data_IF_017448045723
#
_entry.id   IF_017448045723
#
_cell.length_a   1.000
_cell.length_b   1.000
_cell.length_c   1.000
_cell.angle_alpha   90.00
_cell.angle_beta   90.00
_cell.angle_gamma   90.00
#
_symmetry.space_group_name_H-M   'P 1'
#
loop_
_entity.id
_entity.type
_entity.pdbx_description
1 polymer ?
#
# COMPACT_ATOMS: atom_id res chain seq x y z
N UNK A 1 11.44 0.57 7.73
CA UNK A 1 11.88 0.67 6.39
C UNK A 1 11.68 1.62 5.58
N UNK A 2 12.52 2.74 5.29
CA UNK A 2 12.21 3.53 4.36
C UNK A 2 12.85 3.16 2.53
N UNK A 3 11.14 4.00 1.69
CA UNK A 3 11.19 3.22 0.47
C UNK A 3 12.78 3.02 -0.15
N UNK A 4 13.77 4.60 0.16
CA UNK A 4 14.68 5.03 -0.37
C UNK A 4 16.03 3.71 -0.22
N UNK A 5 15.92 3.01 1.09
CA UNK A 5 16.48 1.70 1.40
C UNK A 5 16.24 0.66 0.29
N UNK A 6 14.83 0.24 0.41
CA UNK A 6 14.63 -0.73 -0.63
C UNK A 6 15.20 -0.50 -2.49
N UNK A 7 14.58 0.79 -2.53
CA UNK A 7 15.64 1.44 -3.77
C UNK A 7 17.10 1.24 -4.24
N UNK A 8 17.99 1.57 -3.25
CA UNK A 8 19.10 1.34 -3.24
C UNK A 8 19.30 -0.05 -2.99
N UNK A 9 18.77 -1.43 -2.38
CA UNK A 9 19.09 -2.33 -2.72
C UNK A 9 18.87 -3.41 -4.00
N UNK A 10 17.75 -2.56 -4.60
CA UNK A 10 17.24 -2.75 -5.67
C UNK A 10 18.28 -2.48 -6.91
N UNK A 11 18.92 -1.00 -6.97
CA UNK A 11 19.55 -0.48 -8.28
C UNK A 11 21.07 -1.09 -7.74
N UNK A 12 22.14 -1.60 -6.48
CA UNK A 12 22.88 -2.27 -6.41
C UNK A 12 22.54 -3.41 -6.98
N UNK A 13 21.39 -4.64 -6.41
CA UNK A 13 21.35 -6.01 -7.18
C UNK A 13 21.56 -5.94 -8.36
N UNK A 14 20.57 -4.59 -9.62
CA UNK A 14 21.05 -4.58 -11.08
C UNK A 14 22.06 -4.00 -11.24
N UNK A 15 22.86 -2.97 -10.98
CA UNK A 15 24.17 -2.88 -11.28
C UNK A 15 25.19 -4.32 -11.18
N UNK A 16 24.82 -5.01 -10.31
CA UNK A 16 26.00 -6.37 -9.48
C UNK A 16 25.52 -7.16 -10.80
N UNK A 17 24.25 -7.27 -11.52
CA UNK A 17 23.62 -8.13 -12.17
C UNK A 17 24.40 -7.88 -14.16
N UNK A 18 24.62 -6.54 -14.02
CA UNK A 18 24.54 -6.49 -15.62
C UNK A 18 26.15 -6.50 -15.48
N UNK A 19 27.20 -6.21 -14.22
CA UNK A 19 28.35 -6.20 -14.48
C UNK A 19 28.93 -7.50 -14.74
N UNK A 20 28.10 -8.56 -14.08
CA UNK A 20 28.30 -10.36 -14.43
C UNK A 20 27.79 -10.71 -15.91
N UNK A 21 26.92 -10.16 -16.47
CA UNK A 21 26.72 -9.98 -18.16
C UNK A 21 27.99 -8.91 -19.08
N UNK A 22 28.75 -9.76 -19.56
CA UNK A 22 30.24 -9.28 -19.93
C UNK A 22 29.67 -8.48 -21.29
N UNK A 23 28.52 -8.12 -21.76
CA UNK A 23 28.67 -7.04 -23.06
C UNK A 23 27.05 -6.08 -22.89
N UNK A 24 26.75 -5.64 -21.09
CA UNK A 24 25.93 -4.20 -21.19
C UNK A 24 26.75 -3.44 -20.34
N UNK A 25 26.31 -2.58 -20.74
CA UNK A 25 26.60 -1.39 -19.59
C UNK A 25 25.41 -1.10 -18.87
N UNK A 26 26.28 -0.35 -18.03
CA UNK A 26 25.30 -0.32 -16.12
C UNK A 26 24.05 0.86 -16.91
N UNK A 27 22.33 0.45 -16.51
CA UNK A 27 21.85 1.00 -16.62
C UNK A 27 21.26 2.09 -16.06
N UNK A 28 20.83 3.20 -16.76
CA UNK A 28 19.96 4.25 -16.21
C UNK A 28 19.23 3.99 -15.93
N UNK A 29 18.69 4.85 -14.32
CA UNK A 29 17.56 4.26 -13.15
C UNK A 29 16.43 5.55 -13.38
N UNK A 30 15.40 5.04 -13.85
CA UNK A 30 14.06 6.27 -13.64
C UNK A 30 13.10 5.69 -12.77
N UNK A 31 12.84 5.98 -11.23
CA UNK A 31 12.76 6.05 -10.19
C UNK A 31 11.59 6.48 -9.69
N UNK A 32 10.32 5.93 -10.03
CA UNK A 32 8.75 6.60 -9.76
C UNK A 32 8.34 6.42 -8.17
N UNK A 33 8.14 7.34 -7.26
CA UNK A 33 7.48 7.15 -6.19
C UNK A 33 6.49 7.48 -6.64
N UNK A 34 5.90 6.64 -6.43
CA UNK A 34 3.91 6.95 -6.10
C UNK A 34 3.48 6.56 -4.72
N UNK A 35 2.51 7.59 -4.13
CA UNK A 35 1.77 7.75 -3.32
C UNK A 35 0.20 9.05 -3.34
N UNK A 36 -0.52 8.95 -2.53
CA UNK A 36 -1.49 9.82 -2.08
C UNK A 36 -0.91 11.29 -1.86
N UNK A 37 -1.66 12.11 -2.74
CA UNK A 37 -1.03 13.20 -2.32
C UNK A 37 -1.31 13.65 -1.56
N UNK A 38 -1.84 13.10 -0.54
CA UNK A 38 -2.11 13.87 1.02
C UNK A 38 0.05 12.88 1.68
N UNK A 39 0.55 11.90 0.81
CA UNK A 39 1.45 11.86 1.46
C UNK A 39 2.87 12.93 1.27
N UNK A 40 3.75 12.82 2.34
CA UNK A 40 4.82 13.72 2.70
C UNK A 40 5.74 13.65 1.72
N UNK A 41 5.92 13.94 0.35
CA UNK A 41 7.05 13.97 -0.20
C UNK A 41 7.95 15.16 -0.43
N UNK A 42 7.87 15.92 0.50
CA UNK A 42 8.38 17.15 0.65
C UNK A 42 9.57 16.49 1.51
N UNK A 43 9.25 15.68 2.56
CA UNK A 43 10.19 14.62 3.38
C UNK A 43 11.26 14.20 2.33
N UNK A 44 10.58 12.77 1.56
CA UNK A 44 11.62 12.42 1.08
C UNK A 44 12.33 13.37 -0.17
N UNK A 45 11.92 14.40 -0.63
CA UNK A 45 12.76 14.65 -1.40
C UNK A 45 14.06 15.75 -0.77
N UNK A 46 13.50 16.07 0.02
CA UNK A 46 14.27 16.70 0.79
C UNK A 46 15.86 15.72 1.52
N UNK A 47 15.41 14.16 1.84
CA UNK A 47 16.27 13.03 2.40
C UNK A 47 17.09 12.80 0.91
N UNK A 48 16.87 13.01 -0.29
CA UNK A 48 17.63 12.31 -2.05
C UNK A 48 18.91 12.84 -1.87
N UNK A 49 19.38 14.22 -1.13
CA UNK A 49 20.75 14.54 -1.39
C UNK A 49 21.93 13.19 -0.47
N UNK A 50 21.17 13.37 0.50
CA UNK A 50 21.46 11.97 1.21
C UNK A 50 22.17 10.85 0.75
N UNK A 51 20.95 10.17 0.29
CA UNK A 51 20.90 8.85 -0.63
C UNK A 51 21.65 9.33 -2.00
N UNK A 52 21.78 10.05 -2.18
CA UNK A 52 22.73 10.25 -3.46
C UNK A 52 23.67 9.80 -3.47
N UNK A 53 24.54 10.42 -1.95
CA UNK A 53 26.32 10.56 -1.54
C UNK A 53 26.22 8.98 -0.77
N UNK A 54 24.86 8.43 -0.18
CA UNK A 54 24.87 6.70 -0.06
C UNK A 54 25.32 6.17 -1.37
N UNK A 55 24.40 6.46 -2.43
CA UNK A 55 24.53 5.51 -3.47
C UNK A 55 25.52 5.16 -4.28
N UNK A 56 26.58 6.69 -4.22
CA UNK A 56 28.14 7.25 -4.68
C UNK A 56 28.92 6.17 -3.76
N UNK A 57 29.24 6.47 -2.87
CA UNK A 57 29.52 4.74 -1.66
C UNK A 57 31.10 5.86 -1.90
N UNK A 58 31.69 6.72 -2.03
CA UNK A 58 33.08 6.74 -2.40
C UNK A 58 33.37 6.71 -3.89
N UNK A 59 33.16 6.10 -4.50
CA UNK A 59 33.21 5.52 -6.22
C UNK A 59 33.73 6.92 -6.80
N UNK A 60 34.67 6.77 -7.81
CA UNK A 60 35.14 7.85 -8.62
C UNK A 60 34.35 7.99 -10.16
N UNK A 61 33.47 6.78 -10.28
CA UNK A 61 33.09 7.04 -11.57
C UNK A 61 31.48 7.25 -11.55
N UNK A 62 30.94 7.92 -10.12
CA UNK A 62 29.84 8.42 -9.64
C UNK A 62 28.57 7.70 -9.49
N UNK A 63 28.43 6.15 -9.77
CA UNK A 63 27.83 4.85 -9.24
C UNK A 63 26.58 5.39 -10.80
N UNK A 64 25.47 4.70 -11.46
CA UNK A 64 24.41 4.54 -12.33
C UNK A 64 24.00 5.91 -12.19
N UNK A 65 22.97 6.30 -12.92
CA UNK A 65 22.72 7.58 -13.39
C UNK A 65 20.99 7.02 -12.68
N UNK A 66 20.96 7.71 -11.78
CA UNK A 66 19.52 7.63 -10.99
C UNK A 66 18.93 9.27 -10.82
N UNK A 67 17.10 8.74 -11.65
CA UNK A 67 16.76 9.97 -11.47
C UNK A 67 15.21 9.63 -10.93
N UNK A 68 15.23 10.00 -9.44
CA UNK A 68 13.71 10.06 -8.85
C UNK A 68 12.53 11.39 -9.05
N UNK A 69 11.64 10.85 -9.39
CA UNK A 69 10.21 11.45 -9.36
C UNK A 69 9.36 11.12 -8.47
N UNK A 70 8.50 12.01 -7.88
CA UNK A 70 7.01 11.81 -7.45
C UNK A 70 5.96 12.06 -8.34
N UNK A 71 5.15 10.60 -8.04
CA UNK A 71 3.75 10.25 -8.62
C UNK A 71 2.95 10.64 -7.85
N UNK A 72 1.98 11.83 -7.42
CA UNK A 72 0.72 11.84 -6.52
C UNK A 72 -0.21 11.04 -7.26
N UNK A 73 -1.43 10.38 -6.59
CA UNK A 73 -2.12 9.96 -6.79
C UNK A 73 -2.48 8.39 -6.33
N UNK A 74 -3.47 7.69 -6.00
CA UNK A 74 -3.84 6.46 -5.83
C UNK A 74 -3.79 5.46 -6.80
N UNK A 75 -2.78 4.57 -6.58
CA UNK A 75 -2.35 3.20 -7.33
C UNK A 75 -3.48 2.28 -7.94
N UNK A 76 -4.75 2.59 -7.65
CA UNK A 76 -6.31 2.17 -7.66
C UNK A 76 -6.47 2.66 -9.20
N UNK A 77 -5.93 3.31 -9.39
CA UNK A 77 -6.05 3.70 -11.28
C UNK A 77 -4.57 3.97 -12.07
N UNK A 78 -4.49 4.50 -13.65
CA UNK A 78 -3.79 4.85 -14.50
C UNK A 78 -2.87 6.04 -13.79
N UNK A 79 -1.65 5.52 -13.67
CA UNK A 79 -0.38 6.54 -13.15
C UNK A 79 0.36 7.02 -13.94
N UNK A 80 0.61 6.10 -14.66
CA UNK A 80 1.96 5.80 -15.67
C UNK A 80 1.26 5.49 -17.48
N UNK A 81 2.26 6.31 -18.23
CA UNK A 81 1.82 5.90 -19.71
C UNK A 81 1.43 4.79 -19.62
N UNK A 82 1.43 4.10 -21.43
CA UNK A 82 1.30 2.25 -21.22
C UNK A 82 2.49 2.26 -21.52
N UNK A 83 2.81 0.98 -21.38
CA UNK A 83 4.18 0.14 -21.65
C UNK A 83 5.40 1.16 -21.11
N UNK A 84 5.85 1.84 -20.02
CA UNK A 84 6.61 2.69 -19.85
C UNK A 84 7.17 2.12 -18.49
N UNK A 85 6.93 1.33 -17.55
CA UNK A 85 7.36 0.46 -16.70
C UNK A 85 8.19 -0.74 -16.69
N UNK A 86 9.09 -0.99 -16.27
CA UNK A 86 10.42 -2.39 -16.30
C UNK A 86 9.46 -3.09 -15.10
N UNK A 87 9.37 -2.38 -13.83
CA UNK A 87 9.26 -3.02 -12.81
C UNK A 87 8.77 -2.43 -11.53
N UNK A 88 7.35 -3.13 -11.02
CA UNK A 88 6.95 -2.70 -10.20
C UNK A 88 7.26 -3.58 -8.72
N UNK A 89 7.29 -2.07 -7.65
CA UNK A 89 7.47 -3.14 -6.55
C UNK A 89 6.35 -2.33 -5.26
N UNK A 90 5.30 -3.07 -4.70
CA UNK A 90 4.68 -2.31 -3.83
C UNK A 90 4.36 -3.57 -2.71
N UNK A 91 4.39 -2.77 -1.43
CA UNK A 91 5.03 -3.60 -0.23
C UNK A 91 4.01 -2.42 0.52
N UNK A 92 3.60 -3.17 1.60
CA UNK A 92 2.30 -2.71 3.05
C UNK A 92 1.27 -1.79 2.41
N UNK A 93 0.99 -1.69 0.79
CA UNK A 93 -0.32 -0.72 0.46
C UNK A 93 -1.44 -1.28 0.19
N UNK A 94 -1.05 -2.62 -0.56
CA UNK A 94 -2.35 -3.22 -1.16
C UNK A 94 -3.58 -3.64 -0.28
N UNK A 95 -3.65 -3.69 0.75
CA UNK A 95 -4.18 -3.89 2.24
C UNK A 95 -4.79 -2.57 2.40
N UNK A 96 -4.88 -1.57 1.65
CA UNK A 96 -5.81 -0.56 2.20
C UNK A 96 -6.57 -0.14 0.95
N UNK A 97 -8.10 -0.53 1.54
CA UNK A 97 -8.90 -0.45 0.55
C UNK A 97 -9.26 1.22 -0.11
N UNK A 98 -9.38 1.32 -1.50
CA UNK A 98 -9.81 2.79 -1.99
C UNK A 98 -10.89 3.43 -1.39
N UNK A 99 -11.69 2.52 -0.29
CA UNK A 99 -12.76 3.61 0.51
C UNK A 99 -13.72 2.32 1.41
N UNK A 100 -13.88 2.80 2.09
CA UNK A 100 -14.63 1.69 3.08
C UNK A 100 -15.68 1.46 2.24
N UNK A 101 -16.14 0.11 2.14
CA UNK A 101 -17.40 -0.31 1.52
C UNK A 101 -19.25 -0.07 2.00
N UNK A 102 -19.44 0.65 0.74
CA UNK A 102 -20.64 1.48 0.81
C UNK A 102 -22.06 0.28 1.65
N UNK A 103 -21.54 -1.04 1.25
CA UNK A 103 -22.45 -2.28 1.82
C UNK A 103 -22.50 -2.04 3.57
N UNK A 104 -21.66 -1.77 4.31
CA UNK A 104 -21.60 -0.91 5.67
C UNK A 104 -22.16 -0.74 6.39
N UNK A 105 -23.57 0.28 5.52
CA UNK A 105 -24.26 1.22 6.13
C UNK A 105 -25.25 0.98 5.20
N UNK A 106 -26.19 0.91 6.34
CA UNK A 106 -28.18 0.42 5.84
C UNK A 106 -29.00 1.68 4.68
N UNK A 107 -29.85 1.81 4.81
CA UNK A 107 -30.19 2.95 3.40
C UNK A 107 -31.01 4.48 4.43
N UNK A 108 -30.85 4.60 5.69
CA UNK A 108 -31.14 5.22 6.45
C UNK A 108 -29.57 5.43 6.90
N UNK A 109 -28.16 5.26 6.46
CA UNK A 109 -26.48 5.70 6.31
C UNK A 109 -26.25 4.98 7.88
N UNK A 110 -27.16 4.23 8.91
CA UNK A 110 -26.61 3.51 9.65
C UNK A 110 -25.56 3.00 9.65
N UNK A 111 -24.56 2.36 10.23
CA UNK A 111 -23.46 1.24 10.15
C UNK A 111 -24.02 0.15 10.72
N UNK A 112 -23.73 -0.88 9.46
CA UNK A 112 -24.30 -2.42 10.30
C UNK A 112 -23.28 -2.97 10.94
N UNK A 113 -22.20 -2.82 11.09
CA UNK A 113 -21.35 -3.22 11.65
C UNK A 113 -20.71 -2.38 12.85
N UNK A 114 -21.89 -2.32 14.35
CA UNK A 114 -22.11 -1.74 15.52
C UNK A 114 -20.84 -2.30 16.54
N UNK A 115 -20.45 -0.67 17.14
CA UNK A 115 -18.97 -1.57 18.39
C UNK A 115 -18.44 -1.96 18.09
N UNK A 116 -18.03 -1.74 16.79
CA UNK A 116 -16.66 -2.25 16.14
C UNK A 116 -16.01 -1.36 14.98
N UNK A 117 -14.68 -1.50 14.91
CA UNK A 117 -14.28 -0.64 13.41
C UNK A 117 -13.61 -1.17 12.52
N UNK A 118 -13.46 -2.82 12.41
CA UNK A 118 -13.62 -3.48 11.59
C UNK A 118 -13.99 -4.93 11.74
N UNK A 119 -13.81 -6.07 10.62
CA UNK A 119 -14.31 -7.23 10.91
C UNK A 119 -13.79 -7.89 12.55
N UNK A 120 -14.98 -8.38 13.19
CA UNK A 120 -14.72 -8.67 13.87
C UNK A 120 -15.40 -9.89 14.56
N UNK A 121 -15.27 -11.33 15.50
CA UNK A 121 -15.72 -12.36 16.05
C UNK A 121 -17.75 -12.37 16.13
N UNK A 122 -17.99 -10.64 16.43
CA UNK A 122 -19.44 -9.83 16.85
C UNK A 122 -19.91 -9.51 15.49
N UNK A 123 -19.37 -9.19 13.88
CA UNK A 123 -19.53 -8.73 13.20
C UNK A 123 -20.42 -9.65 12.30
N UNK A 124 -21.54 -9.41 11.09
CA UNK A 124 -22.29 -9.64 10.54
C UNK A 124 -21.80 -10.29 9.63
N UNK A 125 -21.89 -11.59 9.06
CA UNK A 125 -21.02 -12.13 8.00
C UNK A 125 -21.09 -11.29 6.58
N UNK A 126 -22.13 -10.82 6.34
CA UNK A 126 -22.24 -9.50 5.53
C UNK A 126 -21.35 -7.90 5.68
N UNK A 127 -20.57 -8.03 6.37
CA UNK A 127 -19.64 -7.07 6.77
C UNK A 127 -18.69 -7.72 6.19
N UNK A 128 -18.08 -8.77 6.97
CA UNK A 128 -16.75 -9.23 6.10
C UNK A 128 -17.07 -9.76 4.26
N UNK A 129 -17.97 -10.12 3.82
CA UNK A 129 -18.50 -10.12 2.02
C UNK A 129 -18.36 -8.85 1.58
N UNK A 130 -18.73 -7.48 1.93
CA UNK A 130 -18.38 -6.32 1.48
C UNK A 130 -17.01 -5.83 1.69
N UNK A 131 -16.40 -5.84 2.50
CA UNK A 131 -14.76 -6.07 2.35
C UNK A 131 -14.24 -6.62 1.55
N UNK A 132 -14.44 -8.25 1.28
CA UNK A 132 -13.99 -8.70 0.51
C UNK A 132 -14.31 -8.81 -1.25
N UNK A 133 -15.65 -7.79 -1.22
CA UNK A 133 -16.05 -7.54 -2.56
C UNK A 133 -14.99 -5.90 -2.49
N UNK A 134 -15.08 -5.29 -2.01
CA UNK A 134 -14.19 -3.83 -1.92
C UNK A 134 -12.66 -4.25 -2.25
N UNK A 135 -11.94 -5.23 -1.52
CA UNK A 135 -10.87 -5.66 -2.00
C UNK A 135 -10.75 -5.98 -3.74
N UNK A 136 -11.44 -7.15 -3.82
CA UNK A 136 -11.56 -7.55 -4.77
C UNK A 136 -12.01 -6.35 -6.02
N UNK A 137 -12.56 -5.72 -6.10
CA UNK A 137 -12.99 -4.77 -7.01
C UNK A 137 -11.33 -3.66 -6.95
N UNK A 138 -10.95 -3.36 -6.41
CA UNK A 138 -9.51 -2.30 -5.59
C UNK A 138 -8.54 -3.51 -6.25
N UNK A 139 -8.09 -4.32 -5.94
CA UNK A 139 -6.88 -5.52 -6.43
C UNK A 139 -7.50 -5.55 -8.11
N UNK A 140 -8.39 -5.92 -8.53
CA UNK A 140 -8.69 -5.72 -9.57
C UNK A 140 -8.29 -4.31 -10.95
N UNK A 141 -8.73 -3.59 -10.32
CA UNK A 141 -8.54 -2.50 -10.89
C UNK A 141 -6.98 -2.03 -10.55
N UNK A 142 -6.16 -1.90 -9.53
CA UNK A 142 -4.46 -1.83 -9.44
C UNK A 142 -4.11 -2.91 -10.81
N UNK A 143 -4.16 -4.11 -11.00
CA UNK A 143 -3.85 -5.20 -11.58
C UNK A 143 -4.31 -4.63 -13.07
N UNK A 144 -5.49 -4.35 -13.18
CA UNK A 144 -5.94 -3.61 -14.81
C UNK A 144 -4.82 -2.71 -15.11
N UNK A 145 -4.78 -1.50 -13.94
CA UNK A 145 -3.75 -0.52 -14.50
C UNK A 145 -2.31 -0.89 -14.45
N UNK A 146 -1.84 -1.53 -13.67
CA UNK A 146 -0.53 -1.83 -14.11
C UNK A 146 -0.25 -2.65 -15.17
N UNK A 147 -1.14 -3.78 -15.70
CA UNK A 147 -0.37 -4.04 -16.72
C UNK A 147 -0.87 -3.87 -17.93
N UNK A 148 -1.08 -2.57 -17.63
CA UNK A 148 -1.37 -1.39 -19.14
C UNK A 148 0.21 -0.45 -18.81
N UNK A 149 0.29 -0.23 -17.90
CA UNK A 149 1.71 0.38 -17.58
C UNK A 149 2.91 0.02 -17.90
N UNK A 150 2.78 -1.71 -17.65
CA UNK A 150 4.12 -3.00 -17.93
C UNK A 150 4.51 -2.96 -18.80
N UNK A 151 5.86 -2.86 -19.63
CA UNK A 151 6.15 -3.50 -20.71
C UNK A 151 6.14 -4.91 -20.86
N UNK A 152 5.82 -5.69 -21.98
CA UNK A 152 6.04 -6.78 -22.46
C UNK A 152 7.23 -7.42 -21.40
N UNK A 153 6.76 -8.31 -20.35
CA UNK A 153 7.97 -9.45 -19.60
C UNK A 153 8.32 -8.45 -18.31
N UNK A 154 7.85 -7.41 -18.63
CA UNK A 154 7.79 -6.64 -17.19
C UNK A 154 7.22 -7.50 -15.96
N UNK A 155 7.91 -7.05 -14.54
CA UNK A 155 7.44 -7.46 -13.31
C UNK A 155 7.44 -7.15 -12.72
N UNK A 156 6.05 -7.59 -11.66
CA UNK A 156 5.96 -7.12 -9.77
C UNK A 156 6.44 -7.90 -9.35
N UNK A 157 6.57 -7.15 -8.09
CA UNK A 157 6.77 -8.04 -6.61
C UNK A 157 5.73 -7.08 -5.57
N UNK A 158 4.78 -7.84 -5.21
CA UNK A 158 3.54 -7.33 -4.19
C UNK A 158 3.81 -8.16 -2.64
N UNK A 159 3.97 -7.07 -1.92
CA UNK A 159 3.89 -7.68 -0.58
C UNK A 159 2.82 -6.56 0.19
N UNK A 160 2.08 -7.43 0.85
CA UNK A 160 1.09 -7.24 1.24
C UNK A 160 0.64 -7.86 2.74
N UNK A 161 -0.18 -7.46 3.34
CA UNK A 161 -0.64 -7.64 4.97
C UNK A 161 -1.77 -8.83 4.39
N UNK A 162 -1.56 -10.42 4.58
CA UNK A 162 -2.95 -11.01 4.54
C UNK A 162 -2.91 -12.19 5.84
N UNK A 163 -4.03 -13.21 5.56
CA UNK A 163 -4.33 -14.27 6.56
C UNK A 163 -4.15 -15.94 6.07
N UNK A 164 -3.94 -16.65 7.35
CA UNK A 164 -3.74 -17.84 6.90
C UNK A 164 -4.86 -18.45 6.44
N UNK A 165 -6.50 -18.13 6.85
CA UNK A 165 -7.18 -18.76 7.14
C UNK A 165 -8.21 -18.79 6.19
N UNK A 166 -9.10 -19.51 5.69
CA UNK A 166 -10.79 -18.98 4.93
C UNK A 166 -11.32 -17.71 5.92
N UNK A 167 -11.35 -18.26 7.24
CA UNK A 167 -11.96 -17.50 7.89
C UNK A 167 -11.62 -15.66 8.04
N UNK A 168 -12.79 -14.62 8.32
CA UNK A 168 -12.21 -13.50 7.74
C UNK A 168 -11.93 -12.58 8.77
N UNK A 169 -12.36 -13.43 9.89
CA UNK A 169 -11.76 -12.69 11.04
C UNK A 169 -10.05 -13.57 11.02
N UNK A 170 -8.98 -13.05 11.95
CA UNK A 170 -7.51 -13.62 11.87
C UNK A 170 -7.24 -12.67 12.60
N UNK A 171 -6.69 -13.26 14.10
CA UNK A 171 -6.27 -12.43 15.08
C UNK A 171 -4.58 -11.87 14.59
N UNK A 172 -3.95 -12.36 13.49
CA UNK A 172 -3.09 -11.72 13.21
C UNK A 172 -2.98 -10.09 12.42
N UNK A 173 -4.39 -9.86 11.74
CA UNK A 173 -4.80 -8.69 11.39
C UNK A 173 -5.72 -8.09 12.19
N UNK A 174 -6.70 -8.60 13.33
CA UNK A 174 -7.73 -8.11 14.01
C UNK A 174 -7.52 -7.43 15.04
N UNK A 175 -6.20 -7.76 15.86
CA UNK A 175 -5.76 -7.57 17.57
C UNK A 175 -6.09 -6.52 17.00
N UNK A 176 -4.80 -4.95 16.08
CA UNK A 176 -4.96 -3.90 16.58
C UNK A 176 -6.51 -2.74 16.14
N UNK A 177 -6.86 -3.31 15.81
CA UNK A 177 -8.66 -2.51 15.18
C UNK A 177 -9.30 -3.38 16.37
N UNK A 178 -9.05 -4.56 17.20
CA UNK A 178 -10.16 -4.89 18.48
C UNK A 178 -9.62 -4.10 19.11
N UNK A 179 -8.00 -3.77 19.62
CA UNK A 179 -8.03 -2.97 20.62
C UNK A 179 -8.48 -1.53 20.49
N UNK A 180 -8.49 -1.11 19.26
CA UNK A 180 -8.99 0.29 19.26
C UNK A 180 -10.38 0.49 19.29
N UNK A 181 -11.39 -0.34 18.73
CA UNK A 181 -12.38 -0.76 18.71
C UNK A 181 -12.63 -0.71 20.78
N UNK A 182 -12.15 -1.51 21.48
CA UNK A 182 -12.00 -1.15 23.02
C UNK A 182 -11.96 0.05 23.46
N UNK A 183 -11.01 0.58 22.86
CA UNK A 183 -10.33 1.97 23.83
C UNK A 183 -11.70 3.21 23.19
N UNK A 184 -12.10 2.88 21.92
CA UNK A 184 -13.18 3.80 22.05
C UNK A 184 -14.31 3.31 22.68
N UNK A 185 -15.10 2.30 22.91
CA UNK A 185 -15.90 1.84 23.53
C UNK A 185 -15.57 2.92 25.11
N UNK A 186 -14.39 2.60 25.90
CA UNK A 186 -13.83 3.35 27.18
C UNK A 186 -14.11 4.47 26.96
N UNK A 187 -13.70 5.21 25.82
CA UNK A 187 -14.34 6.76 25.74
C UNK A 187 -16.05 7.18 25.67
N UNK A 188 -16.26 6.55 24.96
CA UNK A 188 -17.78 6.44 25.01
C UNK A 188 -18.46 6.43 26.17
N UNK A 189 -18.37 4.90 26.46
CA UNK A 189 -18.70 5.15 28.16
C UNK A 189 -18.45 5.62 29.64
N UNK A 190 -17.62 6.92 29.09
CA UNK A 190 -17.04 7.96 29.80
C UNK A 190 -17.64 9.44 29.80
N UNK A 191 -18.15 9.48 28.33
CA UNK A 191 -19.21 10.43 27.84
C UNK A 191 -18.12 11.15 26.73
N UNK A 192 -17.34 10.76 26.64
CA UNK A 192 -16.67 11.30 26.06
C UNK A 192 -16.00 11.80 24.43
N UNK A 193 -16.84 10.15 23.76
CA UNK A 193 -17.12 10.50 22.34
C UNK A 193 -18.35 9.98 22.44
N UNK A 194 -19.32 10.22 21.28
CA UNK A 194 -21.09 9.56 21.22
C UNK A 194 -20.75 8.15 20.52
N UNK A 195 -21.27 7.62 20.67
CA UNK A 195 -21.38 6.20 20.58
C UNK A 195 -21.57 5.94 18.77
N UNK A 196 -22.26 6.51 18.19
CA UNK A 196 -23.09 7.00 17.26
C UNK A 196 -21.55 6.74 16.13
N UNK A 197 -20.53 7.72 16.35
CA UNK A 197 -19.00 7.75 15.72
C UNK A 197 -18.18 6.96 16.20
N UNK A 198 -17.92 5.89 16.78
CA UNK A 198 -17.62 4.64 17.20
C UNK A 198 -18.57 3.49 16.08
N UNK A 199 -19.45 3.79 15.90
CA UNK A 199 -20.78 2.72 14.96
C UNK A 199 -19.72 3.21 13.38
N UNK A 200 -19.98 4.54 13.37
CA UNK A 200 -19.93 5.21 11.59
C UNK A 200 -18.54 4.96 11.37
N UNK A 201 -17.52 4.59 12.49
CA UNK A 201 -15.69 5.07 12.18
C UNK A 201 -15.21 3.17 11.93
N UNK A 202 -15.46 3.11 10.30
CA UNK A 202 -14.78 2.01 9.96
C UNK A 202 -13.08 1.99 8.97
N UNK A 203 -12.42 1.06 9.52
CA UNK A 203 -11.52 1.09 8.86
C UNK A 203 -11.33 0.42 7.29
N UNK A 204 -10.62 1.63 6.35
CA UNK A 204 -10.85 0.93 4.88
C UNK A 204 -9.57 -0.20 4.43
N UNK A 205 -9.43 -1.49 5.31
CA UNK A 205 -8.30 -2.44 6.00
C UNK A 205 -8.80 -3.57 5.23
N UNK A 206 -8.18 -4.53 4.29
CA UNK A 206 -8.75 -5.83 4.07
C UNK A 206 -7.51 -6.88 3.83
N UNK A 207 -7.21 -8.00 4.64
CA UNK A 207 -6.03 -8.92 4.52
C UNK A 207 -6.52 -9.94 4.07
N UNK A 208 -6.69 -10.40 2.32
CA UNK A 208 -6.59 -11.48 1.99
C UNK A 208 -5.80 -12.59 2.45
N UNK A 209 -6.39 -13.56 1.94
CA UNK A 209 -5.86 -15.27 2.12
C UNK A 209 -5.60 -15.91 0.30
#
# INVERSE_FOLDING_TARGET
PNSLSIIRKMVDTIEEASLKQVSRPVPEFRICLNDLPTNDFNAIFAALPEFYDQLRGGRNDGGPPIYIAGYPGSFYGRLFPSESLHFIYSCYSLHWLSKVPPALYDEQGRSLNKESVYISESSPLHVSEAYLRQFQEDFSLFLKSRSEELIRGGKMVLILLGRMGKNHVDRGNSFFWELLAKSFAILVSKGEVEEEKLDMYNVPFYAPS
#
